data_IF_971350060664
#
_entry.id   IF_971350060664
#
_cell.length_a   1.000
_cell.length_b   1.000
_cell.length_c   1.000
_cell.angle_alpha   90.00
_cell.angle_beta   90.00
_cell.angle_gamma   90.00
#
_symmetry.space_group_name_H-M   'P 1'
#
loop_
_entity.id
_entity.type
_entity.pdbx_description
1 polymer ?
#
# COMPACT_ATOMS: atom_id res chain seq x y z
N UNK A 1 16.04 6.91 -19.64
CA UNK A 1 16.76 7.36 -18.98
C UNK A 1 16.19 8.82 -19.48
N UNK A 2 16.89 9.37 -20.74
CA UNK A 2 16.69 10.89 -21.42
C UNK A 2 15.31 11.74 -21.28
N UNK A 3 14.64 11.00 -21.41
CA UNK A 3 13.19 11.25 -21.32
C UNK A 3 12.50 11.65 -20.36
N UNK A 4 13.03 10.94 -18.71
CA UNK A 4 12.20 11.05 -17.63
C UNK A 4 13.07 12.42 -16.93
N UNK A 5 14.42 12.47 -17.85
CA UNK A 5 14.99 13.71 -16.84
C UNK A 5 14.32 15.55 -17.48
N UNK A 6 14.09 15.07 -18.48
CA UNK A 6 13.39 16.17 -19.18
C UNK A 6 12.10 16.58 -19.09
N UNK A 7 11.10 15.44 -18.78
CA UNK A 7 9.86 15.49 -18.26
C UNK A 7 9.83 16.23 -16.93
N UNK A 8 10.84 15.79 -15.65
CA UNK A 8 10.94 15.51 -14.45
C UNK A 8 11.35 17.49 -14.42
N UNK A 9 12.31 17.97 -15.59
CA UNK A 9 12.63 19.38 -14.91
C UNK A 9 11.68 20.23 -15.44
N UNK A 10 10.81 19.99 -16.71
CA UNK A 10 9.65 20.68 -16.63
C UNK A 10 8.48 21.02 -15.91
N UNK A 11 7.83 20.20 -15.36
CA UNK A 11 7.18 19.42 -14.10
C UNK A 11 7.49 20.21 -13.09
N UNK A 12 9.37 20.62 -12.75
CA UNK A 12 9.24 21.02 -11.65
C UNK A 12 9.22 22.52 -11.93
N UNK A 13 9.05 22.70 -13.26
CA UNK A 13 9.15 24.51 -13.63
C UNK A 13 7.33 25.06 -13.53
N UNK A 14 6.27 24.04 -13.36
CA UNK A 14 4.84 23.67 -13.20
C UNK A 14 4.15 23.58 -14.55
N UNK A 15 5.00 23.32 -15.45
CA UNK A 15 4.35 22.32 -17.04
C UNK A 15 3.49 21.11 -16.94
N UNK A 16 2.04 21.63 -16.73
CA UNK A 16 1.27 21.10 -16.73
C UNK A 16 0.87 19.40 -17.22
N UNK A 17 1.30 19.29 -18.45
CA UNK A 17 1.43 18.25 -19.17
C UNK A 17 2.43 17.46 -19.42
N UNK A 18 3.58 17.85 -18.60
CA UNK A 18 4.81 17.13 -17.89
C UNK A 18 4.55 16.58 -16.18
N UNK A 19 4.00 17.35 -15.38
CA UNK A 19 3.08 16.90 -14.42
C UNK A 19 2.26 15.79 -14.62
N UNK A 20 1.10 15.65 -15.48
CA UNK A 20 0.40 14.79 -16.14
C UNK A 20 1.26 13.24 -16.92
N UNK A 21 2.44 13.67 -17.19
CA UNK A 21 3.28 12.27 -17.54
C UNK A 21 3.97 11.60 -16.39
N UNK A 22 4.54 12.26 -15.31
CA UNK A 22 4.71 11.55 -14.23
C UNK A 22 3.67 10.80 -13.79
N UNK A 23 2.50 11.77 -13.58
CA UNK A 23 1.24 10.98 -12.59
C UNK A 23 1.06 9.73 -13.50
N UNK A 24 0.80 9.53 -14.59
CA UNK A 24 0.17 8.63 -15.48
C UNK A 24 1.11 7.27 -15.29
N UNK A 25 2.77 7.71 -15.31
CA UNK A 25 3.45 6.57 -14.89
C UNK A 25 3.73 6.04 -13.19
N UNK A 26 3.73 6.96 -12.48
CA UNK A 26 3.61 6.86 -11.48
C UNK A 26 2.68 6.44 -10.42
N UNK A 27 0.94 6.59 -10.49
CA UNK A 27 0.00 6.21 -9.79
C UNK A 27 -0.11 5.33 -9.85
N UNK A 28 0.46 3.92 -10.76
CA UNK A 28 -0.40 2.76 -10.17
C UNK A 28 0.08 2.14 -9.30
N UNK A 29 1.68 2.46 -9.00
CA UNK A 29 2.28 2.06 -7.97
C UNK A 29 2.11 3.34 -6.72
N UNK A 30 2.43 4.05 -7.15
CA UNK A 30 1.79 5.09 -5.67
C UNK A 30 0.44 4.58 -5.24
N UNK A 31 -0.51 4.64 -6.16
CA UNK A 31 -1.79 4.79 -5.89
C UNK A 31 -2.43 3.21 -5.11
N UNK A 32 -1.38 2.24 -5.47
CA UNK A 32 -1.61 0.79 -4.99
C UNK A 32 -1.07 0.37 -3.33
N UNK A 33 0.30 1.50 -3.06
CA UNK A 33 0.68 1.45 -1.89
C UNK A 33 -0.51 1.71 -0.78
N UNK A 34 -1.07 3.16 -1.32
CA UNK A 34 -2.00 4.08 -0.76
C UNK A 34 -2.73 2.96 -0.32
N UNK A 35 -3.90 2.05 -1.66
CA UNK A 35 -4.62 1.19 -1.21
C UNK A 35 -4.75 0.25 -0.07
N UNK A 36 -3.55 -0.07 -0.24
CA UNK A 36 -3.12 -1.08 0.48
C UNK A 36 -2.47 -0.98 2.48
N UNK A 37 -2.24 0.30 2.39
CA UNK A 37 -2.12 0.97 4.03
C UNK A 37 -3.75 1.35 4.21
N UNK A 38 -4.28 1.92 3.76
CA UNK A 38 -5.66 2.01 3.61
C UNK A 38 -6.98 0.99 3.83
N UNK A 39 -6.81 -0.01 3.31
CA UNK A 39 -7.77 -0.96 2.92
C UNK A 39 -9.15 -0.18 2.93
N UNK A 40 -9.57 0.72 3.13
CA UNK A 40 -10.80 1.14 2.96
C UNK A 40 -10.60 1.71 1.36
N UNK A 41 -11.78 1.64 0.40
CA UNK A 41 -11.46 2.41 -1.14
C UNK A 41 -11.51 3.91 -1.17
N UNK A 42 -12.66 4.23 -0.34
CA UNK A 42 -12.76 5.39 -0.38
C UNK A 42 -11.99 6.36 0.05
N UNK A 43 -11.73 5.62 1.47
CA UNK A 43 -10.50 6.81 2.07
C UNK A 43 -9.14 6.94 1.24
N UNK A 44 -8.70 5.28 0.74
CA UNK A 44 -7.61 5.52 -0.55
C UNK A 44 -7.31 6.55 -1.10
N UNK A 45 -9.30 6.72 -2.06
CA UNK A 45 -9.24 7.77 -3.09
C UNK A 45 -8.61 8.97 -2.51
N UNK A 46 -9.58 9.63 -1.38
CA UNK A 46 -9.28 10.55 -0.53
C UNK A 46 -7.42 11.09 -0.22
N UNK A 47 -7.15 10.00 0.11
CA UNK A 47 -5.36 10.15 0.30
C UNK A 47 -4.73 10.36 -0.22
N UNK A 48 -4.99 8.98 -1.84
CA UNK A 48 -4.43 9.32 -3.18
C UNK A 48 -4.08 10.57 -3.43
N UNK A 49 -5.61 11.56 -3.44
CA UNK A 49 -5.37 12.82 -4.28
C UNK A 49 -4.22 13.71 -3.10
N UNK A 50 -4.60 13.34 -2.10
CA UNK A 50 -3.65 14.59 -1.33
C UNK A 50 -2.51 14.08 -1.73
N UNK A 51 -1.77 12.87 -1.48
CA UNK A 51 -0.64 12.34 -1.62
C UNK A 51 -0.03 12.74 -3.17
N UNK A 52 -0.72 13.34 -3.97
CA UNK A 52 -0.81 13.63 -5.67
C UNK A 52 -0.44 15.09 -5.49
N UNK A 53 -1.16 15.77 -4.72
CA UNK A 53 -1.11 17.58 -4.53
C UNK A 53 0.23 17.49 -3.72
N UNK A 54 0.98 16.56 -2.60
CA UNK A 54 1.45 16.72 -1.84
C UNK A 54 2.86 16.90 -2.68
N UNK A 55 3.05 15.38 -3.33
CA UNK A 55 4.10 15.40 -4.24
C UNK A 55 4.68 16.89 -5.27
N UNK A 56 3.49 17.01 -5.92
CA UNK A 56 3.41 18.18 -6.60
C UNK A 56 4.13 19.11 -6.18
N UNK A 57 3.50 20.02 -4.90
CA UNK A 57 3.53 21.19 -3.92
C UNK A 57 5.51 20.30 -3.55
N UNK A 58 5.75 19.73 -3.41
CA UNK A 58 7.50 19.18 -3.01
C UNK A 58 8.43 18.98 -4.46
N UNK A 59 7.72 18.92 -5.34
CA UNK A 59 8.28 18.57 -6.41
C UNK A 59 9.20 19.99 -7.00
N UNK A 60 9.01 21.25 -6.70
CA UNK A 60 10.38 21.90 -6.84
C UNK A 60 11.58 22.06 -6.07
N UNK A 61 11.23 21.15 -5.02
CA UNK A 61 12.52 21.28 -4.32
C UNK A 61 13.00 19.83 -4.10
N UNK A 62 12.73 18.95 -5.25
CA UNK A 62 13.63 17.40 -5.34
C UNK A 62 14.77 17.90 -6.24
N UNK A 63 15.88 17.21 -5.52
CA UNK A 63 17.07 17.36 -5.25
C UNK A 63 17.65 16.72 -6.60
N UNK A 64 17.33 15.31 -6.70
CA UNK A 64 17.60 14.19 -7.85
C UNK A 64 18.70 13.40 -6.95
N UNK A 65 18.25 13.24 -5.42
CA UNK A 65 19.46 12.15 -4.61
C UNK A 65 19.14 10.57 -5.05
N UNK A 66 17.56 10.71 -5.13
CA UNK A 66 17.28 9.41 -5.45
C UNK A 66 16.60 9.63 -6.50
N UNK A 67 15.68 8.65 -7.45
CA UNK A 67 15.20 7.84 -8.72
C UNK A 67 13.69 8.93 -7.84
N UNK A 68 13.07 9.82 -8.87
CA UNK A 68 11.47 10.17 -8.35
C UNK A 68 10.60 9.19 -8.43
N UNK A 69 9.90 7.91 -8.58
CA UNK A 69 9.50 6.87 -8.23
C UNK A 69 9.81 6.63 -6.77
N UNK A 70 11.20 6.98 -6.28
CA UNK A 70 11.37 6.47 -5.14
C UNK A 70 11.10 7.75 -4.08
N UNK A 71 11.35 8.72 -4.77
CA UNK A 71 11.21 10.06 -3.92
C UNK A 71 9.28 10.25 -3.13
N UNK A 72 8.78 9.92 -4.44
CA UNK A 72 7.46 10.51 -4.83
C UNK A 72 6.76 9.19 -3.62
N UNK A 73 7.18 7.92 -3.44
CA UNK A 73 6.75 6.91 -2.81
C UNK A 73 6.98 6.96 -1.39
N UNK A 74 8.35 7.79 -1.28
CA UNK A 74 8.00 8.12 0.79
C UNK A 74 7.63 9.39 1.14
N UNK A 75 6.85 10.21 -0.06
CA UNK A 75 5.71 11.06 0.06
C UNK A 75 4.45 10.54 0.32
N UNK A 76 4.31 9.33 -0.41
CA UNK A 76 3.35 9.00 -0.36
C UNK A 76 3.06 7.87 0.58
N UNK A 77 4.01 7.02 1.33
CA UNK A 77 3.67 6.20 2.52
C UNK A 77 3.88 7.25 3.85
N UNK A 78 4.28 8.11 4.07
CA UNK A 78 4.39 9.10 5.09
C UNK A 78 3.09 10.27 5.15
N UNK A 79 2.86 10.39 3.86
CA UNK A 79 1.25 11.16 3.90
C UNK A 79 0.51 10.19 4.04
N UNK A 80 0.57 9.06 4.07
CA UNK A 80 -0.72 8.10 3.95
C UNK A 80 -0.61 7.64 5.58
N UNK A 81 0.34 7.03 6.16
CA UNK A 81 0.58 7.24 7.43
C UNK A 81 0.20 8.15 8.32
N UNK A 82 0.16 9.66 8.09
CA UNK A 82 0.06 10.70 8.55
C UNK A 82 -1.56 10.83 8.66
N UNK A 83 -2.32 10.92 7.57
CA UNK A 83 -3.96 10.78 7.12
C UNK A 83 -4.71 9.47 7.78
N UNK A 84 -3.41 8.18 8.06
CA UNK A 84 -4.57 7.09 8.82
C UNK A 84 -4.18 7.33 10.36
N UNK A 85 -3.17 7.79 11.15
CA UNK A 85 -3.44 8.62 12.56
C UNK A 85 -4.28 9.59 12.76
N UNK A 86 -4.31 10.55 11.85
CA UNK A 86 -5.61 11.80 11.53
C UNK A 86 -6.89 11.41 11.99
N UNK A 87 -7.09 10.07 10.95
CA UNK A 87 -8.67 9.81 10.79
C UNK A 87 -8.46 8.99 11.89
N UNK A 88 -7.60 7.80 13.01
CA UNK A 88 -7.78 6.96 14.08
C UNK A 88 -8.27 8.19 15.54
N UNK A 89 -7.35 9.38 15.32
CA UNK A 89 -7.77 10.37 16.28
C UNK A 89 -9.06 10.56 16.63
N UNK A 90 -9.80 11.16 15.35
CA UNK A 90 -10.65 11.60 15.09
C UNK A 90 -12.09 10.42 15.54
N UNK A 91 -12.01 9.45 14.79
CA UNK A 91 -12.79 8.24 15.20
C UNK A 91 -12.50 7.79 16.98
N UNK A 92 -11.44 8.25 17.91
CA UNK A 92 -11.56 8.42 19.08
C UNK A 92 -12.72 9.12 19.63
N UNK A 93 -12.38 10.34 19.11
CA UNK A 93 -13.07 11.79 19.75
C UNK A 93 -14.57 12.05 19.44
N UNK A 94 -14.79 11.05 18.44
CA UNK A 94 -16.35 10.69 18.36
C UNK A 94 -16.75 8.84 18.88
N UNK A 95 -16.14 8.32 19.24
CA UNK A 95 -16.31 6.76 19.96
C UNK A 95 -15.86 7.17 21.44
N UNK A 96 -16.46 7.59 22.51
CA UNK A 96 -16.03 6.98 23.55
C UNK A 96 -17.18 5.00 23.76
N UNK A 97 -17.18 4.60 22.91
CA UNK A 97 -18.05 3.32 22.68
C UNK A 97 -17.89 2.32 21.28
N UNK A 98 -16.54 1.48 22.16
CA UNK A 98 -16.53 -0.04 21.32
C UNK A 98 -16.06 -0.01 20.24
N UNK A 99 -14.82 -0.40 19.88
CA UNK A 99 -14.27 -1.96 19.62
C UNK A 99 -14.97 -2.84 18.37
N UNK A 100 -13.80 -3.03 17.47
CA UNK A 100 -13.57 -4.36 16.76
C UNK A 100 -14.73 -4.35 15.76
N UNK A 101 -14.44 -4.26 14.12
CA UNK A 101 -15.29 -4.69 13.32
C UNK A 101 -15.86 -3.95 12.16
N UNK A 102 -15.04 -3.69 11.10
CA UNK A 102 -15.76 -3.22 9.99
C UNK A 102 -15.17 -4.09 9.12
N UNK A 103 -16.22 -5.13 8.35
CA UNK A 103 -16.49 -5.70 7.54
C UNK A 103 -16.85 -4.60 5.92
N UNK A 104 -15.74 -4.53 5.05
CA UNK A 104 -16.39 -4.08 3.86
C UNK A 104 -16.26 -4.99 2.66
N UNK A 105 -17.30 -5.26 2.16
CA UNK A 105 -17.23 -6.38 1.00
C UNK A 105 -17.09 -5.26 -0.52
N UNK A 106 -16.00 -5.53 -1.11
CA UNK A 106 -16.11 -4.72 -2.81
C UNK A 106 -15.24 -5.35 -3.88
N UNK A 107 -16.22 -5.74 -4.46
CA UNK A 107 -16.21 -6.43 -5.72
C UNK A 107 -15.86 -6.02 -6.81
N UNK A 108 -14.67 -6.59 -7.38
CA UNK A 108 -14.01 -6.26 -9.10
C UNK A 108 -12.84 -7.20 -9.48
N UNK A 109 -13.00 -7.70 -10.52
CA UNK A 109 -12.75 -8.28 -11.75
C UNK A 109 -11.05 -7.86 -11.68
N UNK A 110 -10.04 -8.53 -10.86
CA UNK A 110 -8.20 -8.59 -11.34
C UNK A 110 -7.29 -9.51 -11.13
N UNK A 111 -6.65 -9.97 -11.74
CA UNK A 111 -5.94 -11.27 -11.89
C UNK A 111 -5.90 -11.66 -10.51
N UNK A 112 -6.79 -13.39 -10.47
CA UNK A 112 -7.62 -13.53 -9.58
C UNK A 112 -6.74 -14.01 -8.01
N UNK A 113 -5.08 -14.18 -8.64
CA UNK A 113 -4.03 -13.92 -7.21
C UNK A 113 -3.92 -12.84 -6.45
N UNK A 114 -4.00 -11.83 -7.03
CA UNK A 114 -3.06 -10.40 -6.90
C UNK A 114 -4.81 -10.06 -6.00
N UNK A 115 -5.41 -10.05 -6.54
CA UNK A 115 -7.07 -9.58 -5.80
C UNK A 115 -7.31 -10.59 -4.74
N UNK A 116 -6.89 -11.53 -4.66
CA UNK A 116 -6.81 -12.41 -2.95
C UNK A 116 -6.33 -12.20 -2.18
N UNK A 117 -5.20 -11.41 -2.56
CA UNK A 117 -4.22 -11.04 -1.62
C UNK A 117 -4.58 -9.58 -1.18
N UNK A 118 -4.76 -8.51 -2.12
CA UNK A 118 -5.46 -7.32 -1.05
C UNK A 118 -6.52 -7.48 -0.63
N UNK A 119 -7.84 -8.33 -1.12
CA UNK A 119 -8.86 -8.73 -0.47
C UNK A 119 -8.62 -9.27 1.40
N UNK A 120 -7.64 -10.42 1.44
CA UNK A 120 -7.67 -10.82 2.63
C UNK A 120 -6.72 -9.55 3.67
N UNK A 121 -6.01 -8.81 3.01
CA UNK A 121 -5.30 -7.86 3.63
C UNK A 121 -6.39 -6.97 4.04
N UNK A 122 -7.42 -6.68 3.83
CA UNK A 122 -8.53 -5.50 4.15
C UNK A 122 -8.75 -6.49 5.53
N UNK A 123 -8.79 -7.47 5.28
CA UNK A 123 -9.47 -8.65 6.46
C UNK A 123 -8.37 -8.31 7.92
N UNK A 124 -7.23 -7.68 7.44
CA UNK A 124 -6.34 -7.26 8.86
C UNK A 124 -6.97 -6.28 9.47
N UNK A 125 -6.25 -6.24 11.15
CA UNK A 125 -6.62 -5.13 11.74
C UNK A 125 -5.90 -4.02 11.31
N UNK A 126 -5.86 -2.87 11.49
CA UNK A 126 -5.13 -1.55 10.71
C UNK A 126 -3.67 -1.72 11.08
N UNK A 127 -3.18 -1.80 12.58
CA UNK A 127 -2.00 -2.27 12.89
C UNK A 127 -1.21 -3.33 12.32
N UNK A 128 -1.84 -4.62 11.88
CA UNK A 128 -0.85 -5.63 11.32
C UNK A 128 -1.30 -5.55 9.72
N UNK A 129 -1.90 -4.69 9.39
CA UNK A 129 -2.21 -4.36 7.63
C UNK A 129 -0.84 -3.66 7.71
N UNK A 130 -0.80 -2.53 8.28
CA UNK A 130 0.09 -1.29 7.85
C UNK A 130 1.67 -2.14 8.18
N UNK A 131 1.82 -2.56 9.27
CA UNK A 131 3.16 -3.48 9.51
C UNK A 131 3.42 -4.56 8.04
N UNK A 132 2.40 -5.41 7.48
CA UNK A 132 2.73 -6.22 6.70
C UNK A 132 3.02 -5.29 5.68
N UNK A 133 2.45 -4.34 5.02
CA UNK A 133 2.97 -3.32 3.90
C UNK A 133 3.84 -2.91 3.91
N UNK A 134 4.23 -2.30 5.18
CA UNK A 134 5.37 -1.72 5.30
C UNK A 134 6.66 -2.68 5.23
N UNK A 135 6.63 -3.61 6.23
CA UNK A 135 7.76 -4.89 6.14
C UNK A 135 7.92 -5.51 4.88
N UNK A 136 6.68 -6.53 4.58
CA UNK A 136 6.89 -7.41 3.50
C UNK A 136 6.88 -7.02 1.85
N UNK A 137 6.00 -5.92 1.90
CA UNK A 137 5.74 -5.26 0.34
C UNK A 137 6.84 -4.11 0.28
N UNK A 138 7.21 -3.18 0.98
CA UNK A 138 7.74 -2.01 1.04
C UNK A 138 9.60 -2.02 1.57
N UNK A 139 9.61 -3.12 2.35
CA UNK A 139 11.29 -3.75 2.60
C UNK A 139 11.68 -3.04 4.05
N UNK A 140 11.05 -1.75 4.90
CA UNK A 140 11.03 -1.50 5.89
C UNK A 140 11.71 -2.25 6.98
N UNK A 141 12.39 -2.08 7.54
CA UNK A 141 13.13 -2.60 9.05
C UNK A 141 11.46 -2.29 10.44
N UNK A 142 11.69 -3.73 11.45
CA UNK A 142 11.31 -2.88 12.31
C UNK A 142 11.29 -1.94 13.41
N UNK A 143 12.65 -1.62 12.72
CA UNK A 143 13.23 -0.62 14.13
C UNK A 143 12.55 1.20 13.31
N UNK A 144 12.36 0.97 11.64
CA UNK A 144 11.94 2.09 10.81
C UNK A 144 10.51 1.99 10.73
N UNK A 145 9.85 1.00 11.23
CA UNK A 145 8.22 0.59 11.20
C UNK A 145 8.19 1.42 12.63
N UNK A 146 9.11 1.28 13.89
CA UNK A 146 8.81 1.67 14.94
C UNK A 146 8.62 3.05 15.17
N UNK A 147 9.79 3.64 14.48
CA UNK A 147 9.62 5.08 14.75
C UNK A 147 8.62 6.00 14.01
N UNK A 148 8.42 5.14 13.07
CA UNK A 148 7.33 5.59 11.88
C UNK A 148 5.63 5.46 12.35
N UNK A 149 5.34 4.14 13.08
CA UNK A 149 4.17 3.93 13.88
C UNK A 149 4.13 4.47 15.66
N UNK A 150 5.32 4.98 16.12
CA UNK A 150 5.49 4.81 17.23
C UNK A 150 5.44 4.10 18.21
N UNK A 151 5.59 2.79 17.74
CA UNK A 151 5.53 1.16 18.80
C UNK A 151 6.79 0.79 19.02
N UNK A 152 7.10 -0.13 19.83
CA UNK A 152 8.65 -0.33 19.59
C UNK A 152 8.75 -1.50 18.81
N UNK A 153 10.16 -2.12 18.39
CA UNK A 153 10.06 -3.30 17.21
C UNK A 153 9.70 -4.31 17.60
N UNK A 154 9.80 -5.12 18.77
CA UNK A 154 8.98 -6.02 19.34
C UNK A 154 7.20 -5.83 18.46
N UNK A 155 7.05 -4.72 19.31
CA UNK A 155 5.70 -4.30 18.71
C UNK A 155 5.26 -4.71 17.16
N UNK A 156 6.02 -4.19 16.42
CA UNK A 156 6.19 -4.32 15.04
C UNK A 156 6.42 -6.16 14.34
N UNK A 157 7.36 -6.58 15.16
CA UNK A 157 7.38 -7.95 15.01
C UNK A 157 5.98 -9.14 15.66
N UNK A 158 5.49 -8.89 16.34
CA UNK A 158 3.93 -9.00 17.06
C UNK A 158 3.40 -9.24 15.95
N UNK A 159 3.03 -7.48 15.43
CA UNK A 159 1.83 -7.47 14.47
C UNK A 159 2.08 -8.10 13.39
N UNK A 160 3.44 -8.57 12.49
CA UNK A 160 3.72 -9.15 11.36
C UNK A 160 3.58 -10.61 11.77
N UNK A 161 3.85 -11.14 12.87
CA UNK A 161 3.39 -12.34 12.91
C UNK A 161 1.72 -12.66 13.02
N UNK A 162 0.74 -11.95 13.37
CA UNK A 162 -0.06 -11.71 13.33
C UNK A 162 -0.79 -11.77 12.15
N UNK A 163 -0.21 -10.44 11.38
CA UNK A 163 -0.87 -10.67 10.12
C UNK A 163 -0.90 -11.95 9.21
N UNK A 164 0.31 -12.06 8.94
CA UNK A 164 1.30 -13.36 8.28
C UNK A 164 0.28 -14.45 8.37
N UNK A 165 -0.06 -14.86 9.97
CA UNK A 165 -0.48 -16.40 10.27
C UNK A 165 -2.32 -16.06 10.34
N UNK A 166 -2.73 -14.87 9.84
CA UNK A 166 -4.28 -14.35 9.44
C UNK A 166 -4.04 -14.58 8.07
N UNK A 167 -3.70 -14.12 7.25
CA UNK A 167 -3.18 -14.24 5.82
C UNK A 167 -3.48 -15.54 5.09
N UNK A 168 -2.28 -16.52 6.20
CA UNK A 168 -2.07 -17.99 5.54
C UNK A 168 -3.42 -18.72 5.66
N UNK A 169 -3.89 -17.89 7.05
CA UNK A 169 -5.47 -18.99 6.83
C UNK A 169 -6.54 -18.41 5.57
N UNK A 170 -6.43 -17.24 5.67
CA UNK A 170 -7.11 -16.51 4.76
C UNK A 170 -7.20 -16.85 3.14
N UNK A 171 -5.70 -17.82 2.87
CA UNK A 171 -5.61 -17.55 0.81
C UNK A 171 -4.92 -19.30 1.07
N UNK A 172 -5.67 -19.82 2.29
CA UNK A 172 -5.03 -21.47 2.34
C UNK A 172 -5.51 -22.34 1.04
N UNK A 173 -6.51 -21.43 0.47
CA UNK A 173 -7.63 -22.44 -0.64
C UNK A 173 -6.59 -21.96 -1.80
N UNK A 174 -5.98 -21.16 -1.74
CA UNK A 174 -5.36 -20.98 -3.21
C UNK A 174 -4.31 -21.43 -3.31
N UNK A 175 -3.22 -22.32 -1.94
CA UNK A 175 -2.21 -23.07 -2.47
C UNK A 175 -2.94 -24.23 -2.40
N UNK A 176 -4.36 -25.45 -2.21
CA UNK A 176 -4.61 -26.27 -2.63
C UNK A 176 -5.67 -26.53 -4.04
N UNK A 177 -5.49 -25.01 -4.73
CA UNK A 177 -6.04 -25.35 -5.77
C UNK A 177 -5.07 -25.81 -6.96
N UNK A 178 -3.76 -24.76 -6.83
CA UNK A 178 -2.37 -25.10 -7.48
C UNK A 178 -1.86 -26.02 -7.02
N UNK A 179 -1.90 -26.41 -6.30
CA UNK A 179 -1.41 -28.26 -5.91
C UNK A 179 -2.20 -29.17 -7.11
N UNK A 180 -3.40 -28.81 -7.50
CA UNK A 180 -4.69 -29.84 -7.87
C UNK A 180 -4.07 -29.80 -9.34
N UNK A 181 -3.70 -28.86 -9.53
CA UNK A 181 -3.98 -28.37 -11.20
C UNK A 181 -2.30 -29.05 -12.21
N UNK A 182 -0.94 -29.22 -10.89
CA UNK A 182 -0.20 -30.01 -11.33
C UNK A 182 -0.15 -31.64 -11.70
N UNK A 183 -1.43 -32.32 -11.04
CA UNK A 183 -1.07 -34.01 -11.35
C UNK A 183 -1.94 -34.43 -12.24
N UNK A 184 -2.47 -33.42 -13.48
CA UNK A 184 -3.13 -34.30 -14.50
C UNK A 184 -2.74 -34.04 -15.92
N UNK A 185 -1.23 -34.07 -15.68
CA UNK A 185 -0.60 -34.66 -17.72
C UNK A 185 0.71 -35.46 -17.55
N UNK A 186 0.33 -36.58 -16.94
CA UNK A 186 1.51 -37.83 -17.38
C UNK A 186 0.03 -39.17 -17.76
N UNK A 187 -0.76 -39.47 -18.00
CA UNK A 187 -0.86 -40.85 -18.94
C UNK A 187 -1.91 -40.95 -19.98
N UNK A 188 -1.40 -40.50 -20.82
CA UNK A 188 -1.93 -41.01 -22.61
C UNK A 188 -0.76 -41.34 -23.22
N UNK A 189 0.23 -42.56 -23.52
CA UNK A 189 0.47 -42.54 -24.45
C UNK A 189 1.13 -44.12 -24.20
N UNK A 190 0.47 -45.48 -24.66
CA UNK A 190 0.89 -46.56 -25.29
C UNK A 190 -0.49 -46.93 -26.41
#
# INVERSE_FOLDING_TARGET
>A
MQTDEITLRRAMKGDEAAMRQLWLRHSPHIDAVVRRLCGDHDVAADVAQEVWIQIFRALPGYRGESQFGTWAHRIAVNRTLNALRKIKRLAKLETEIEDDSAFVEGDSDRTFLAESIDEAMTKLSPGARTVFVLHDIEGYTHDEIGKELGITSGGSKSQLFKARAKLRRLLAHLVDESTAGTGMTHAASL
#
